data_IF_826167546995
#
_entry.id   IF_826167546995
#
_cell.length_a   1.000
_cell.length_b   1.000
_cell.length_c   1.000
_cell.angle_alpha   90.00
_cell.angle_beta   90.00
_cell.angle_gamma   90.00
#
_symmetry.space_group_name_H-M   'P 1'
#
loop_
_entity.id
_entity.type
_entity.pdbx_description
1 polymer ?
#
# COMPACT_ATOMS: atom_id res chain seq x y z
N UNK A 1 6.80 -13.80 20.44
CA UNK A 1 6.40 -13.16 19.10
C UNK A 1 7.51 -12.11 18.88
N UNK A 2 8.60 -11.84 18.27
CA UNK A 2 9.39 -10.01 18.36
C UNK A 2 9.93 -9.40 16.90
N UNK A 3 8.29 -9.43 15.95
CA UNK A 3 7.94 -8.43 15.01
C UNK A 3 9.15 -7.54 14.67
N UNK A 4 9.72 -7.55 13.16
CA UNK A 4 10.51 -7.24 12.24
C UNK A 4 10.81 -6.79 11.70
N UNK A 5 10.81 -5.15 10.85
CA UNK A 5 10.83 -4.76 9.44
C UNK A 5 12.17 -4.94 8.94
N UNK A 6 12.15 -5.32 7.85
CA UNK A 6 13.13 -5.90 6.50
C UNK A 6 13.47 -4.56 5.86
N UNK A 7 12.28 -3.90 5.70
CA UNK A 7 12.74 -3.49 4.29
C UNK A 7 10.90 -2.51 4.12
N UNK A 8 11.54 -1.64 3.03
CA UNK A 8 10.45 -0.49 2.19
C UNK A 8 10.50 -0.20 0.86
N UNK A 9 9.81 -0.71 0.11
CA UNK A 9 10.11 -0.59 -1.45
C UNK A 9 10.12 0.87 -1.65
N UNK A 10 10.20 1.44 -3.06
CA UNK A 10 10.10 2.52 -3.98
C UNK A 10 8.19 2.59 -3.66
N UNK A 11 7.43 1.77 -3.90
CA UNK A 11 6.32 1.61 -3.86
C UNK A 11 5.84 2.22 -2.30
N UNK A 12 6.27 1.83 -1.16
CA UNK A 12 6.15 2.30 0.13
C UNK A 12 5.74 1.33 0.30
N UNK A 13 5.71 -0.26 -0.06
CA UNK A 13 5.18 -1.47 0.45
C UNK A 13 6.26 -1.80 1.80
N UNK A 14 6.00 -2.44 3.05
CA UNK A 14 6.73 -2.70 4.12
C UNK A 14 6.75 -4.19 3.92
N UNK A 15 8.42 -4.97 3.99
CA UNK A 15 7.82 -6.41 4.87
C UNK A 15 8.69 -6.40 5.59
N UNK A 16 8.35 -7.27 6.54
CA UNK A 16 9.57 -7.73 7.46
C UNK A 16 8.85 -9.38 8.23
N UNK A 17 9.18 -9.58 9.33
CA UNK A 17 9.37 -11.32 9.99
C UNK A 17 8.62 -11.09 11.56
N UNK A 18 7.58 -11.80 12.06
CA UNK A 18 7.13 -12.41 13.15
C UNK A 18 8.33 -12.78 14.19
N UNK A 19 9.06 -13.07 13.40
CA UNK A 19 10.02 -13.72 14.58
C UNK A 19 9.31 -14.70 15.59
N UNK A 20 8.60 -15.60 15.53
CA UNK A 20 8.22 -16.94 16.21
C UNK A 20 8.85 -17.73 16.71
N UNK A 21 9.09 -17.65 17.90
CA UNK A 21 9.86 -18.82 18.70
C UNK A 21 9.52 -19.61 19.79
N UNK A 22 9.18 -20.93 19.58
CA UNK A 22 8.76 -22.16 20.44
C UNK A 22 9.92 -23.00 21.03
N UNK A 23 9.83 -23.68 21.81
CA UNK A 23 10.74 -24.62 21.51
C UNK A 23 9.75 -25.59 22.06
N UNK A 24 8.96 -26.17 22.00
CA UNK A 24 8.27 -27.50 21.89
C UNK A 24 7.57 -27.91 20.48
N UNK A 25 7.34 -26.64 19.38
CA UNK A 25 6.87 -26.72 18.02
C UNK A 25 8.12 -26.04 17.36
N UNK A 26 8.15 -26.29 15.91
CA UNK A 26 8.42 -25.46 14.72
C UNK A 26 7.53 -25.38 13.35
N UNK A 27 6.19 -25.82 13.88
CA UNK A 27 4.63 -25.40 13.08
C UNK A 27 4.06 -24.66 13.24
N UNK A 28 4.21 -23.50 13.14
CA UNK A 28 2.90 -22.38 13.22
C UNK A 28 1.91 -22.56 12.50
N UNK A 29 0.69 -22.03 12.93
CA UNK A 29 -0.18 -21.10 12.14
C UNK A 29 -0.63 -20.12 12.26
N UNK A 30 -0.70 -18.71 11.59
CA UNK A 30 -0.82 -17.32 11.66
C UNK A 30 -1.87 -16.99 11.26
N UNK A 31 -2.75 -16.23 12.18
CA UNK A 31 -3.61 -15.25 11.22
C UNK A 31 -4.17 -13.87 11.88
N UNK A 32 -4.26 -13.00 10.49
CA UNK A 32 -4.84 -11.64 11.19
C UNK A 32 -5.46 -11.25 11.35
N UNK A 33 -5.42 -10.82 13.02
CA UNK A 33 -6.39 -11.10 14.11
C UNK A 33 -7.14 -9.59 14.06
N UNK A 34 -6.41 -8.35 14.03
CA UNK A 34 -6.93 -7.07 13.70
C UNK A 34 -6.15 -6.50 12.30
N UNK A 35 -6.85 -6.46 11.27
CA UNK A 35 -6.52 -5.76 9.91
C UNK A 35 -6.29 -4.19 10.30
N UNK A 36 -4.80 -3.53 9.44
CA UNK A 36 -4.39 -2.64 9.32
C UNK A 36 -5.55 -1.34 9.52
N UNK A 37 -5.36 -0.36 9.30
CA UNK A 37 -6.78 0.59 9.08
C UNK A 37 -6.16 1.59 7.50
N UNK A 38 -4.99 1.82 7.43
CA UNK A 38 -4.33 2.51 6.39
C UNK A 38 -3.60 1.73 5.66
N UNK A 39 -4.05 0.46 4.89
CA UNK A 39 -3.45 -0.26 4.57
C UNK A 39 -3.84 -1.74 4.37
N UNK A 40 -3.42 -2.72 4.29
CA UNK A 40 -3.84 -4.34 3.83
C UNK A 40 -1.93 -4.83 4.25
N UNK A 41 -2.29 -6.57 4.75
CA UNK A 41 -1.17 -7.29 5.60
C UNK A 41 -1.81 -8.21 4.82
N UNK A 42 -0.67 -9.17 4.30
CA UNK A 42 -0.56 -10.74 4.22
C UNK A 42 0.36 -11.11 4.80
N UNK A 43 0.16 -12.12 6.12
CA UNK A 43 1.45 -12.91 6.64
C UNK A 43 1.03 -14.54 5.97
N UNK A 44 2.52 -14.99 5.75
CA UNK A 44 2.41 -16.10 4.59
C UNK A 44 3.15 -17.23 5.96
N UNK A 45 3.05 -18.87 5.61
CA UNK A 45 2.98 -19.79 6.29
C UNK A 45 4.62 -19.46 7.24
N UNK A 46 5.48 -18.79 7.09
CA UNK A 46 6.85 -18.99 7.50
C UNK A 46 6.60 -17.47 8.39
N UNK A 47 5.57 -16.57 8.64
CA UNK A 47 5.62 -15.13 9.22
C UNK A 47 6.40 -14.41 8.70
N UNK A 48 6.64 -14.59 7.39
CA UNK A 48 6.68 -13.28 6.77
C UNK A 48 5.89 -12.54 6.34
N UNK A 49 5.50 -11.28 6.67
CA UNK A 49 4.49 -10.15 6.40
C UNK A 49 5.11 -9.36 5.15
N UNK A 50 3.61 -8.87 4.33
CA UNK A 50 4.07 -7.88 3.25
C UNK A 50 3.05 -6.94 3.89
N UNK A 51 2.78 -5.36 4.00
CA UNK A 51 2.17 -4.50 4.30
C UNK A 51 2.14 -3.41 2.58
N UNK A 52 1.20 -3.09 2.81
CA UNK A 52 0.70 -2.63 1.31
C UNK A 52 -0.16 -1.34 1.93
N UNK A 53 0.92 0.16 2.04
CA UNK A 53 -0.01 1.09 2.08
C UNK A 53 -1.15 1.31 1.51
N UNK A 54 -2.53 2.15 1.52
CA UNK A 54 -3.65 2.22 0.65
C UNK A 54 -2.98 3.67 -0.48
N UNK A 55 -3.49 3.11 -1.70
CA UNK A 55 -3.26 4.16 -2.61
C UNK A 55 -3.05 5.72 -2.29
N UNK A 56 -1.91 6.41 -2.38
CA UNK A 56 -1.67 7.65 -2.39
C UNK A 56 -1.24 8.05 -0.79
N UNK A 57 -1.27 6.99 0.34
CA UNK A 57 -1.10 7.36 1.81
C UNK A 57 0.48 7.40 1.83
N UNK A 58 1.26 6.73 0.98
CA UNK A 58 3.05 6.52 0.90
C UNK A 58 3.56 7.77 0.57
N UNK A 59 2.87 8.23 -0.13
CA UNK A 59 3.87 10.08 -0.27
C UNK A 59 3.46 10.88 1.05
N UNK A 60 3.05 10.85 2.15
CA UNK A 60 3.00 11.40 3.11
C UNK A 60 4.18 10.67 4.49
N UNK A 61 3.70 9.67 4.37
CA UNK A 61 4.28 8.47 5.42
C UNK A 61 3.06 8.09 5.63
N UNK A 62 2.84 7.23 6.62
CA UNK A 62 2.21 6.38 7.18
C UNK A 62 2.69 5.63 8.55
N UNK A 63 2.16 5.39 9.61
CA UNK A 63 2.17 4.10 10.48
C UNK A 63 0.70 3.88 11.04
N UNK A 64 0.90 2.38 10.90
CA UNK A 64 -0.29 1.68 11.08
C UNK A 64 0.23 0.66 11.87
N UNK A 65 -0.64 -0.15 12.41
CA UNK A 65 -0.82 -1.73 13.35
C UNK A 65 -1.57 -2.33 12.93
N UNK A 66 -1.38 -3.59 12.68
CA UNK A 66 -2.05 -4.91 12.77
C UNK A 66 -1.84 -5.35 14.23
N UNK A 67 -3.16 -6.75 14.11
CA UNK A 67 -2.67 -7.92 15.04
C UNK A 67 -2.14 -8.93 14.49
N UNK A 68 -1.21 -10.29 15.01
CA UNK A 68 -1.53 -11.55 14.27
C UNK A 68 -1.51 -12.17 15.43
N UNK A 69 -2.41 -13.66 14.96
CA UNK A 69 -2.16 -14.38 16.18
C UNK A 69 -1.22 -15.69 15.94
N UNK A 70 -0.75 -16.11 16.30
CA UNK A 70 -0.03 -17.37 15.95
C UNK A 70 -0.69 -18.42 17.38
N UNK A 71 -0.07 -19.83 15.96
CA UNK A 71 -0.89 -21.34 17.12
C UNK A 71 0.19 -21.98 16.47
N UNK A 72 0.78 -22.84 17.64
CA UNK A 72 1.32 -24.50 17.73
C UNK A 72 0.51 -25.42 17.30
N UNK A 73 -0.41 -25.39 17.81
CA UNK A 73 -1.75 -25.99 18.01
C UNK A 73 -1.28 -27.49 16.29
N UNK A 74 -1.55 -28.90 16.53
CA UNK A 74 -1.58 -29.59 15.38
C UNK A 74 -3.02 -28.97 15.00
N UNK A 75 -2.99 -28.68 13.21
CA UNK A 75 -3.36 -27.92 12.51
C UNK A 75 -5.43 -29.21 12.74
N UNK A 76 -5.90 -29.04 13.74
CA UNK A 76 -7.34 -29.51 13.10
C UNK A 76 -8.46 -28.26 12.59
N UNK A 77 -8.81 -29.35 11.33
CA UNK A 77 -10.07 -28.64 10.40
C UNK A 77 -10.27 -27.07 10.68
N UNK A 78 -9.24 -26.18 9.38
CA UNK A 78 -10.13 -24.73 9.40
C UNK A 78 -10.92 -24.38 8.14
N UNK A 79 -11.76 -23.27 8.42
CA UNK A 79 -12.36 -23.26 7.40
C UNK A 79 -12.19 -21.54 6.86
N UNK A 80 -11.92 -21.89 5.28
CA UNK A 80 -11.46 -20.80 4.77
C UNK A 80 -12.29 -19.35 4.88
N UNK A 81 -12.74 -18.11 5.26
CA UNK A 81 -13.44 -17.57 5.40
C UNK A 81 -13.47 -16.58 6.74
N UNK A 82 -13.15 -15.07 6.18
CA UNK A 82 -13.21 -14.47 7.88
C UNK A 82 -14.08 -14.32 8.93
N UNK A 83 -13.29 -13.68 10.07
CA UNK A 83 -14.03 -13.69 11.71
C UNK A 83 -14.58 -15.02 11.80
N UNK A 84 -14.68 -15.93 11.17
CA UNK A 84 -14.74 -17.38 11.71
C UNK A 84 -13.73 -17.95 12.04
N UNK A 85 -12.27 -17.77 11.29
CA UNK A 85 -11.09 -18.54 11.77
C UNK A 85 -10.65 -18.28 12.83
N UNK A 86 -10.84 -17.10 13.87
CA UNK A 86 -10.53 -16.75 15.05
C UNK A 86 -11.37 -17.82 15.94
N UNK A 87 -12.33 -18.57 15.95
CA UNK A 87 -13.26 -19.46 16.81
C UNK A 87 -12.13 -21.03 16.28
N UNK A 88 -11.39 -21.33 15.41
CA UNK A 88 -10.78 -22.70 15.21
C UNK A 88 -9.47 -22.52 15.60
N UNK A 89 -9.16 -21.21 15.56
CA UNK A 89 -7.33 -20.99 16.05
C UNK A 89 -7.44 -20.83 18.14
N UNK A 90 -8.98 -21.62 18.29
CA UNK A 90 -8.44 -21.54 19.91
C UNK A 90 -8.81 -20.33 20.70
N UNK A 91 -9.24 -19.16 20.56
CA UNK A 91 -9.61 -17.97 21.13
C UNK A 91 -10.99 -17.92 21.20
N UNK A 92 -12.07 -19.05 21.31
CA UNK A 92 -12.86 -18.99 22.24
C UNK A 92 -13.06 -20.39 22.60
N UNK A 93 -11.63 -21.23 22.68
CA UNK A 93 -11.97 -22.60 23.39
C UNK A 93 -10.75 -23.28 23.96
N UNK A 94 -10.08 -23.57 25.40
CA UNK A 94 -9.67 -24.20 25.84
C UNK A 94 -8.35 -25.07 25.00
N UNK A 95 -8.04 -24.78 24.28
CA UNK A 95 -6.63 -25.55 23.56
C UNK A 95 -5.56 -24.28 23.12
N UNK A 96 -5.37 -24.42 24.26
CA UNK A 96 -4.37 -22.48 24.66
C UNK A 96 -3.27 -22.20 24.19
N UNK A 97 -2.73 -23.04 22.54
CA UNK A 97 -1.55 -22.61 22.65
C UNK A 97 -1.47 -21.37 21.33
N UNK A 98 -1.99 -20.59 21.86
CA UNK A 98 -1.38 -19.37 20.83
C UNK A 98 -1.13 -18.02 21.83
N UNK A 99 -0.43 -17.08 21.01
CA UNK A 99 0.01 -16.18 21.40
C UNK A 99 -0.30 -14.27 20.54
N UNK A 100 -0.80 -13.60 20.59
CA UNK A 100 -1.32 -12.59 20.00
C UNK A 100 0.03 -11.60 20.29
N UNK A 101 0.32 -10.19 18.81
CA UNK A 101 1.20 -9.64 19.29
C UNK A 101 1.01 -8.33 18.17
N UNK A 102 0.71 -7.06 18.56
CA UNK A 102 0.73 -5.87 17.57
C UNK A 102 1.95 -5.49 17.00
N UNK A 103 1.63 -5.58 15.78
CA UNK A 103 2.84 -5.32 15.06
C UNK A 103 2.60 -3.70 14.16
N UNK A 104 3.36 -2.67 14.60
CA UNK A 104 3.71 -1.60 14.17
C UNK A 104 4.86 -1.41 12.85
N UNK A 105 4.01 -0.81 11.90
CA UNK A 105 4.45 -0.94 10.68
C UNK A 105 4.62 0.91 10.71
N UNK A 106 6.03 1.26 9.83
CA UNK A 106 5.94 2.74 9.44
C UNK A 106 6.86 2.93 8.42
N UNK A 107 5.96 3.32 7.57
CA UNK A 107 6.24 3.96 5.96
C UNK A 107 6.98 5.28 5.48
N UNK A 108 7.72 4.96 5.86
CA UNK A 108 8.54 6.60 5.16
C UNK A 108 7.89 7.36 3.89
N UNK A 109 7.60 8.43 4.10
CA UNK A 109 7.74 9.25 2.64
C UNK A 109 7.71 8.48 1.33
N UNK A 110 7.30 8.26 0.41
CA UNK A 110 7.89 8.44 -0.88
C UNK A 110 6.96 8.84 -2.21
N UNK A 111 7.64 9.90 -2.44
CA UNK A 111 6.99 10.38 -3.99
C UNK A 111 7.42 10.19 -4.89
N UNK A 112 6.69 10.03 -6.02
CA UNK A 112 6.45 9.73 -7.44
C UNK A 112 6.46 11.42 -8.18
N UNK A 113 7.10 11.25 -9.23
CA UNK A 113 6.95 12.51 -10.00
C UNK A 113 5.84 12.33 -10.99
N UNK A 114 4.84 13.37 -11.49
CA UNK A 114 4.30 12.95 -12.33
C UNK A 114 4.06 12.97 -13.37
N UNK A 115 3.89 11.87 -14.45
CA UNK A 115 3.73 11.93 -15.63
C UNK A 115 3.22 13.21 -16.61
N UNK A 116 3.27 13.52 -18.23
CA UNK A 116 2.90 14.51 -18.74
C UNK A 116 2.65 13.92 -20.42
N UNK A 117 1.66 14.12 -21.19
CA UNK A 117 1.83 14.15 -22.21
C UNK A 117 1.02 15.13 -22.79
N UNK A 118 1.66 16.40 -24.58
CA UNK A 118 1.28 16.90 -24.54
C UNK A 118 0.84 16.17 -26.56
N UNK A 119 -0.25 17.38 -26.89
CA UNK A 119 -0.94 17.08 -28.14
C UNK A 119 -0.96 18.54 -28.77
N UNK A 120 -0.52 18.46 -30.27
CA UNK A 120 -0.48 19.75 -30.87
C UNK A 120 -1.21 19.50 -32.66
N UNK A 121 -2.45 20.11 -32.34
CA UNK A 121 -3.29 19.83 -33.41
C UNK A 121 -2.47 20.31 -34.83
N UNK A 122 -3.51 20.51 -35.84
CA UNK A 122 -3.30 21.02 -36.92
C UNK A 122 -3.42 22.74 -36.67
N UNK A 123 -2.63 23.47 -37.77
CA UNK A 123 -3.41 24.98 -37.31
C UNK A 123 -4.08 25.17 -38.62
N UNK A 124 -5.37 25.71 -38.17
CA UNK A 124 -6.66 26.30 -38.99
C UNK A 124 -6.15 27.28 -40.31
N UNK A 125 -6.33 26.62 -41.30
CA UNK A 125 -5.81 27.24 -42.77
C UNK A 125 -6.01 28.77 -42.85
N UNK A 126 -7.57 29.14 -42.39
CA UNK A 126 -7.75 30.58 -42.20
C UNK A 126 -7.25 31.24 -41.04
N UNK A 127 -7.40 31.19 -39.82
CA UNK A 127 -7.10 32.06 -39.12
C UNK A 127 -5.33 31.35 -38.71
N UNK A 128 -4.78 30.80 -38.59
CA UNK A 128 -3.63 30.25 -38.54
C UNK A 128 -3.21 29.82 -36.63
N UNK A 129 -4.56 29.46 -36.53
CA UNK A 129 -4.67 28.98 -34.83
C UNK A 129 -4.54 27.85 -34.75
N UNK A 130 -3.44 27.41 -33.76
CA UNK A 130 -2.97 26.18 -33.32
C UNK A 130 -4.04 25.75 -32.12
N UNK A 131 -4.59 24.47 -31.79
CA UNK A 131 -4.75 23.96 -30.66
C UNK A 131 -4.29 22.61 -30.15
N UNK A 132 -3.96 22.87 -28.70
CA UNK A 132 -3.74 21.46 -28.07
C UNK A 132 -3.97 21.19 -26.93
N UNK A 133 -2.92 19.96 -26.33
CA UNK A 133 -3.93 19.77 -24.29
C UNK A 133 -2.69 19.18 -24.19
N UNK A 134 -2.96 19.31 -22.98
CA UNK A 134 -1.46 19.21 -21.95
C UNK A 134 -2.53 18.03 -20.92
N UNK A 135 -2.11 16.24 -21.05
CA UNK A 135 -2.72 15.83 -20.11
C UNK A 135 -1.48 15.40 -19.16
N UNK A 136 -1.80 15.27 -17.91
CA UNK A 136 -1.17 15.11 -16.92
C UNK A 136 -1.78 13.68 -16.10
N UNK A 137 -0.64 12.93 -15.27
CA UNK A 137 -1.27 12.20 -14.29
C UNK A 137 -0.26 11.85 -13.46
N UNK A 138 -0.45 11.92 -12.07
CA UNK A 138 0.56 11.22 -10.93
C UNK A 138 -0.09 10.29 -10.17
N UNK A 139 0.83 9.18 -9.81
CA UNK A 139 0.92 7.78 -9.51
C UNK A 139 0.50 7.61 -7.96
N UNK A 140 0.43 9.18 -7.25
CA UNK A 140 0.45 9.28 -5.64
C UNK A 140 -1.00 10.05 -5.16
N UNK A 141 -1.16 10.31 -6.58
CA UNK A 141 -2.84 11.30 -6.32
C UNK A 141 -2.26 12.99 -5.91
N UNK A 142 -0.99 12.86 -6.20
CA UNK A 142 -1.02 14.54 -6.26
C UNK A 142 -1.38 15.78 -7.42
N UNK A 143 -2.21 16.89 -6.51
CA UNK A 143 -2.60 17.91 -7.34
C UNK A 143 -1.36 18.57 -8.05
N UNK A 144 -1.75 18.12 -9.97
CA UNK A 144 -1.34 18.75 -10.71
C UNK A 144 -1.44 19.80 -10.95
N UNK A 145 -0.25 20.84 -11.11
CA UNK A 145 -0.36 22.34 -11.87
C UNK A 145 0.42 22.56 -12.85
N UNK A 146 -0.38 23.30 -13.96
CA UNK A 146 0.58 22.83 -15.16
C UNK A 146 0.57 24.58 -15.98
N UNK A 147 2.06 24.68 -16.34
CA UNK A 147 2.53 26.20 -16.40
C UNK A 147 3.02 26.20 -18.09
N UNK A 148 2.85 26.85 -18.32
CA UNK A 148 3.64 27.66 -19.98
C UNK A 148 3.63 29.11 -20.37
N UNK A 149 4.97 28.71 -21.57
CA UNK A 149 4.81 30.24 -22.23
C UNK A 149 3.21 30.98 -22.25
N UNK A 150 2.91 32.04 -22.04
CA UNK A 150 2.13 32.52 -22.94
C UNK A 150 2.38 33.46 -24.09
N UNK A 151 3.77 33.42 -24.40
CA UNK A 151 4.23 34.23 -25.40
C UNK A 151 5.18 33.14 -26.33
N UNK A 152 4.91 33.38 -27.55
CA UNK A 152 5.74 32.64 -28.68
C UNK A 152 6.53 33.75 -29.93
N UNK A 153 7.57 33.61 -30.02
CA UNK A 153 8.64 34.79 -31.05
C UNK A 153 7.47 35.11 -32.04
N UNK A 154 6.22 34.25 -32.62
CA UNK A 154 4.88 34.37 -33.55
C UNK A 154 3.68 34.68 -33.37
N UNK A 155 3.67 34.75 -32.32
CA UNK A 155 2.12 34.98 -31.56
C UNK A 155 2.05 34.94 -30.32
N UNK A 156 0.71 34.86 -29.65
CA UNK A 156 0.04 34.33 -28.29
C UNK A 156 -0.15 33.35 -27.66
N UNK A 157 -0.18 32.58 -27.06
CA UNK A 157 -0.49 31.31 -26.19
C UNK A 157 -1.63 31.76 -25.03
N UNK A 158 -2.72 31.16 -25.26
CA UNK A 158 -3.86 31.36 -24.21
C UNK A 158 -4.13 30.01 -23.68
N UNK A 159 -3.83 29.59 -22.34
CA UNK A 159 -4.06 28.76 -21.74
C UNK A 159 -5.66 28.54 -21.45
N UNK A 160 -6.21 28.05 -21.39
CA UNK A 160 -7.43 27.59 -21.17
C UNK A 160 -7.73 26.76 -19.15
N UNK A 161 -8.14 27.39 -18.29
CA UNK A 161 -8.71 26.75 -17.78
C UNK A 161 -9.25 25.54 -18.08
N UNK A 162 -9.44 24.19 -17.20
CA UNK A 162 -9.81 23.21 -17.50
C UNK A 162 -11.35 23.06 -17.01
#
# INVERSE_FOLDING_TARGET
MSPTLDGQSAAGVVTGNLNVVDPDSSVFTFAVSAAPTSGSVTVDSTGKFVYTPAAGTAHNGVTDTFQVTVSDAASGFHVHGGLLSLLTFGLIGKNDHTSTSTVTVRVTPVNHAPTGTATVGAPDAVTGVVVGGVLGSDGDGDSLSYSGSAATSKGAVVVAAD
#
